data_IF_117533229428
#
_entry.id   IF_117533229428
#
_cell.length_a   1.000
_cell.length_b   1.000
_cell.length_c   1.000
_cell.angle_alpha   90.00
_cell.angle_beta   90.00
_cell.angle_gamma   90.00
#
_symmetry.space_group_name_H-M   'P 1'
#
loop_
_entity.id
_entity.type
_entity.pdbx_description
1 polymer ?
#
# COMPACT_ATOMS: atom_id res chain seq x y z
N UNK A 1 -12.01 -29.70 13.48
CA UNK A 1 -11.18 -28.21 12.42
C UNK A 1 -11.44 -26.70 12.95
N UNK A 2 -10.05 -26.43 13.51
CA UNK A 2 -10.02 -24.75 14.20
C UNK A 2 -8.73 -24.33 13.79
N UNK A 3 -8.21 -24.49 12.11
CA UNK A 3 -7.08 -23.59 12.14
C UNK A 3 -6.97 -22.04 12.62
N UNK A 4 -6.58 -22.09 13.90
CA UNK A 4 -6.12 -20.89 14.44
C UNK A 4 -5.52 -19.89 12.78
N UNK A 5 -6.29 -19.25 12.57
CA UNK A 5 -5.98 -17.86 12.13
C UNK A 5 -5.75 -17.08 13.20
N UNK A 6 -4.73 -16.62 14.00
CA UNK A 6 -4.42 -15.41 14.87
C UNK A 6 -5.20 -14.29 14.07
N UNK A 7 -5.57 -13.47 14.07
CA UNK A 7 -5.48 -12.29 13.62
C UNK A 7 -4.38 -10.69 13.93
N UNK A 8 -4.13 -11.21 14.32
CA UNK A 8 -3.22 -10.11 15.24
C UNK A 8 -1.93 -9.93 14.02
N UNK A 9 -1.54 -10.09 12.97
CA UNK A 9 -0.45 -9.95 12.58
C UNK A 9 -0.52 -10.16 10.87
N UNK A 10 0.29 -8.88 10.74
CA UNK A 10 -0.09 -8.45 8.75
C UNK A 10 0.81 -9.20 8.07
N UNK A 11 -0.03 -9.35 6.85
CA UNK A 11 1.25 -9.94 5.84
C UNK A 11 2.49 -9.35 5.86
N UNK A 12 2.48 -8.32 5.59
CA UNK A 12 3.24 -7.51 5.34
C UNK A 12 4.96 -7.33 6.59
N UNK A 13 4.13 -7.54 8.03
CA UNK A 13 5.52 -8.32 8.89
C UNK A 13 6.06 -9.31 8.44
N UNK A 14 5.59 -10.12 8.00
CA UNK A 14 6.66 -11.35 7.39
C UNK A 14 7.46 -10.98 6.11
N UNK A 15 7.07 -9.39 5.68
CA UNK A 15 7.84 -8.94 3.96
C UNK A 15 8.17 -7.68 4.69
N UNK A 16 8.48 -7.15 5.63
CA UNK A 16 9.10 -6.16 6.45
C UNK A 16 10.49 -5.92 5.93
N UNK A 17 10.86 -6.60 6.16
CA UNK A 17 12.49 -6.70 5.89
C UNK A 17 13.05 -7.06 4.01
N UNK A 18 11.61 -7.53 3.27
CA UNK A 18 11.78 -7.66 1.89
C UNK A 18 11.44 -6.48 1.29
N UNK A 19 10.21 -5.69 2.11
CA UNK A 19 9.98 -4.48 2.16
C UNK A 19 11.06 -3.09 2.42
N UNK A 20 11.58 -3.31 3.26
CA UNK A 20 13.01 -2.55 3.53
C UNK A 20 13.70 -2.59 2.23
N UNK A 21 13.91 -3.60 1.90
CA UNK A 21 15.08 -3.94 0.74
C UNK A 21 14.73 -3.34 -0.22
N UNK A 22 13.26 -3.07 -0.33
CA UNK A 22 12.92 -2.58 -1.75
C UNK A 22 12.87 -0.87 -1.40
N UNK A 23 13.60 -0.70 -0.31
CA UNK A 23 13.46 0.87 0.46
C UNK A 23 11.95 1.42 0.65
N UNK A 24 10.95 0.79 1.35
CA UNK A 24 8.92 1.33 1.11
C UNK A 24 9.57 1.45 2.57
N UNK A 25 8.88 2.87 2.58
CA UNK A 25 9.31 3.73 3.85
C UNK A 25 7.57 3.04 4.14
N UNK A 26 7.82 2.81 5.87
CA UNK A 26 6.06 2.63 6.44
C UNK A 26 5.23 3.94 6.73
N UNK A 27 3.96 3.74 6.91
CA UNK A 27 3.07 4.43 7.19
C UNK A 27 3.52 5.78 7.91
N UNK A 28 3.92 4.97 9.45
CA UNK A 28 4.32 6.14 10.66
C UNK A 28 5.25 6.85 10.46
N UNK A 29 6.39 6.69 9.51
CA UNK A 29 7.50 7.45 9.02
C UNK A 29 7.16 8.41 7.94
N UNK A 30 6.37 8.22 6.93
CA UNK A 30 5.96 9.26 6.18
C UNK A 30 5.45 10.63 6.41
N UNK A 31 5.54 11.08 7.92
CA UNK A 31 5.36 12.25 8.27
C UNK A 31 6.88 13.06 8.25
N UNK A 32 7.67 12.20 8.54
CA UNK A 32 9.34 12.85 8.37
C UNK A 32 10.04 12.95 7.33
N UNK A 33 9.27 12.49 6.57
CA UNK A 33 9.86 12.48 5.08
C UNK A 33 9.71 13.65 4.81
N UNK A 34 10.65 14.53 3.96
CA UNK A 34 10.61 15.97 3.48
C UNK A 34 9.30 15.68 2.41
N UNK A 35 8.48 16.81 2.74
CA UNK A 35 7.43 17.00 1.61
C UNK A 35 7.74 17.35 0.24
N UNK A 36 7.19 16.52 -1.06
CA UNK A 36 7.49 16.94 -2.43
C UNK A 36 8.76 15.25 -2.77
N UNK A 37 8.93 14.67 -1.82
CA UNK A 37 10.10 13.54 -1.80
C UNK A 37 9.07 12.51 -2.32
N UNK A 38 10.27 12.18 -3.74
CA UNK A 38 9.70 10.68 -3.75
C UNK A 38 9.57 9.01 -2.83
N UNK A 39 8.93 8.55 -2.72
CA UNK A 39 8.67 7.42 -2.19
C UNK A 39 8.34 5.86 -2.60
N UNK A 40 8.30 4.84 -1.83
CA UNK A 40 7.68 3.55 -2.31
C UNK A 40 6.78 3.11 -0.92
N UNK A 41 5.53 3.23 -0.75
CA UNK A 41 4.86 2.85 -0.05
C UNK A 41 4.30 1.27 -0.14
N UNK A 42 3.78 0.56 0.60
CA UNK A 42 3.25 -0.63 0.20
C UNK A 42 2.44 -1.22 1.25
N UNK A 43 1.24 -1.77 1.15
CA UNK A 43 0.19 -2.36 2.07
C UNK A 43 -1.02 -3.44 1.28
N UNK A 44 -1.92 -3.35 2.08
CA UNK A 44 -2.94 -4.43 1.81
C UNK A 44 -3.94 -2.55 1.52
N UNK A 45 -4.64 -3.18 0.80
CA UNK A 45 -5.44 -2.22 0.27
C UNK A 45 -7.22 -2.38 0.62
N UNK A 46 -7.37 -1.35 1.63
CA UNK A 46 -8.58 -1.64 2.54
C UNK A 46 -9.40 -0.89 1.43
N UNK A 47 -9.51 0.21 1.12
CA UNK A 47 -10.88 0.92 0.40
C UNK A 47 -9.96 1.60 -1.00
N UNK A 48 -11.04 2.23 -1.56
CA UNK A 48 -11.24 2.41 -3.06
C UNK A 48 -12.30 3.14 -3.36
N UNK A 49 -12.01 5.13 -3.48
CA UNK A 49 -13.52 6.05 -3.29
C UNK A 49 -12.86 6.55 -4.51
N UNK A 50 -13.79 6.59 -5.48
CA UNK A 50 -14.08 7.86 -6.90
C UNK A 50 -15.23 8.55 -6.64
N UNK A 51 -15.14 10.03 -5.98
CA UNK A 51 -15.91 11.09 -5.93
C UNK A 51 -16.30 11.08 -7.13
N UNK A 52 -17.38 11.36 -7.42
CA UNK A 52 -18.08 11.97 -8.65
C UNK A 52 -17.45 13.73 -9.09
N UNK A 53 -16.94 14.07 -8.41
CA UNK A 53 -16.15 15.59 -8.19
C UNK A 53 -15.10 15.44 -8.20
N UNK A 54 -14.53 14.35 -8.38
CA UNK A 54 -12.73 14.36 -8.46
C UNK A 54 -11.86 14.29 -9.50
N UNK A 55 -12.68 14.97 -10.78
CA UNK A 55 -12.17 15.04 -12.36
C UNK A 55 -11.69 13.94 -12.89
N UNK A 56 -12.12 12.52 -11.96
CA UNK A 56 -11.79 11.38 -12.58
C UNK A 56 -10.37 10.91 -11.66
N UNK A 57 -10.04 11.50 -10.47
CA UNK A 57 -8.99 10.76 -9.45
C UNK A 57 -9.70 9.88 -8.81
N UNK A 58 -8.91 8.94 -8.22
CA UNK A 58 -9.33 7.67 -7.06
C UNK A 58 -8.28 7.61 -6.02
N UNK A 59 -8.81 7.89 -4.92
CA UNK A 59 -8.49 7.65 -3.44
C UNK A 59 -8.46 6.35 -3.62
N UNK A 60 -7.10 5.98 -2.50
CA UNK A 60 -6.80 4.28 -2.14
C UNK A 60 -6.54 4.37 -1.20
N UNK A 61 -6.31 3.85 -0.08
CA UNK A 61 -5.50 3.51 1.22
C UNK A 61 -5.42 2.47 1.47
N UNK A 62 -4.23 2.27 1.44
CA UNK A 62 -2.80 1.33 1.73
C UNK A 62 -3.13 1.51 3.32
N UNK A 63 -2.96 -0.44 4.05
CA UNK A 63 -2.95 -0.52 5.02
C UNK A 63 -1.14 -1.51 5.49
N UNK A 64 -0.53 -0.61 6.14
CA UNK A 64 0.58 -1.77 6.45
C UNK A 64 0.30 -1.84 8.26
N UNK A 65 1.47 -2.62 9.03
CA UNK A 65 1.85 -2.73 10.41
C UNK A 65 1.77 -1.16 11.09
N UNK A 66 2.11 -0.38 10.33
CA UNK A 66 2.51 0.98 11.02
C UNK A 66 1.12 1.94 11.42
N UNK A 67 0.68 1.23 9.96
CA UNK A 67 -0.78 2.64 9.89
C UNK A 67 -1.28 2.62 8.41
N UNK A 68 -1.94 3.67 8.27
CA UNK A 68 -2.77 3.95 6.82
C UNK A 68 -2.32 5.24 6.41
N UNK A 69 -2.08 4.91 4.76
CA UNK A 69 -1.40 5.34 4.05
C UNK A 69 -2.19 6.00 2.42
N UNK A 70 -3.00 7.55 2.72
CA UNK A 70 -3.65 7.78 1.78
C UNK A 70 -2.70 8.06 0.39
N UNK A 71 -3.63 7.05 -0.77
CA UNK A 71 -2.87 7.29 -2.17
C UNK A 71 -3.77 7.98 -3.09
N UNK A 72 -3.26 9.08 -3.40
CA UNK A 72 -3.54 9.22 -4.47
C UNK A 72 -3.65 9.31 -6.09
N UNK A 73 -4.66 8.37 -6.56
CA UNK A 73 -4.37 8.36 -7.72
C UNK A 73 -4.71 8.98 -9.06
N UNK A 74 -4.16 9.92 -9.88
CA UNK A 74 -5.02 10.31 -10.89
C UNK A 74 -5.23 9.63 -11.90
N UNK A 75 -6.08 10.07 -12.91
CA UNK A 75 -6.81 9.46 -13.99
C UNK A 75 -5.97 8.85 -14.69
N UNK A 76 -4.81 9.36 -15.46
CA UNK A 76 -3.71 8.44 -16.09
C UNK A 76 -3.21 7.28 -15.91
N UNK A 77 -2.66 7.45 -14.20
CA UNK A 77 -2.09 5.96 -13.72
C UNK A 77 -3.34 5.19 -12.71
N UNK A 78 -4.54 5.36 -12.58
CA UNK A 78 -5.46 4.80 -12.72
C UNK A 78 -5.76 3.68 -13.96
N UNK A 79 -6.21 4.57 -15.50
CA UNK A 79 -6.19 4.11 -16.82
C UNK A 79 -4.89 2.97 -16.77
N UNK A 80 -3.29 3.43 -16.98
CA UNK A 80 -2.64 2.67 -17.01
C UNK A 80 -2.60 1.52 -16.12
N UNK A 81 -3.03 1.06 -14.84
CA UNK A 81 -2.64 0.66 -14.32
C UNK A 81 -4.19 -0.26 -13.63
N UNK A 82 -5.18 -0.18 -15.07
CA UNK A 82 -6.55 -0.32 -14.30
C UNK A 82 -6.91 -1.99 -13.85
N UNK A 83 -5.99 -2.79 -14.46
CA UNK A 83 -6.89 -4.10 -13.84
C UNK A 83 -6.50 -4.39 -12.02
N UNK A 84 -4.77 -3.69 -12.16
CA UNK A 84 -4.08 -3.54 -10.73
C UNK A 84 -4.94 -2.83 -9.81
N UNK A 85 -5.34 -1.60 -10.02
CA UNK A 85 -5.74 -1.13 -9.85
C UNK A 85 -7.27 -1.13 -8.88
N UNK A 86 -8.19 -2.12 -9.65
CA UNK A 86 -9.28 -2.74 -9.23
C UNK A 86 -9.44 -3.93 -8.56
N UNK A 87 -8.11 -4.88 -8.62
CA UNK A 87 -8.09 -6.60 -7.93
C UNK A 87 -6.80 -6.78 -7.23
N UNK A 88 -6.32 -5.98 -6.87
CA UNK A 88 -4.86 -6.08 -5.93
C UNK A 88 -5.36 -5.76 -4.87
N UNK A 89 -5.38 -7.50 -3.87
CA UNK A 89 -5.22 -6.96 -2.51
C UNK A 89 -4.43 -6.03 -1.75
N UNK A 90 -3.70 -6.18 -2.33
CA UNK A 90 -2.17 -5.49 -1.83
C UNK A 90 -1.38 -5.25 -2.74
N UNK A 91 -0.57 -3.86 -2.85
CA UNK A 91 -0.23 -2.92 -3.80
C UNK A 91 1.38 -2.28 -3.15
N UNK A 92 2.12 -2.04 -3.99
CA UNK A 92 3.33 -1.24 -4.26
C UNK A 92 3.19 -0.50 -4.65
N UNK A 93 3.66 0.98 -4.44
CA UNK A 93 3.06 2.71 -4.98
C UNK A 93 4.42 2.96 -4.95
N UNK A 94 4.73 3.78 -5.90
CA UNK A 94 5.68 4.92 -6.09
C UNK A 94 4.83 6.07 -6.36
N UNK A 95 5.08 6.75 -5.57
CA UNK A 95 4.58 8.43 -5.42
C UNK A 95 5.28 9.47 -5.16
N UNK A 96 4.84 10.72 -5.16
CA UNK A 96 5.60 11.70 -4.18
C UNK A 96 4.85 12.09 -2.73
N UNK A 97 4.97 11.84 -1.86
CA UNK A 97 4.84 12.29 -0.35
C UNK A 97 4.39 13.73 -0.85
N UNK A 98 3.25 13.99 0.22
CA UNK A 98 2.27 14.78 -0.13
C UNK A 98 2.18 15.12 1.63
N UNK A 99 2.36 16.20 2.75
CA UNK A 99 2.27 16.25 3.83
C UNK A 99 2.51 17.51 4.28
N UNK A 100 2.30 18.44 3.74
CA UNK A 100 3.26 19.93 4.53
C UNK A 100 1.49 20.52 5.47
N UNK A 101 0.38 19.66 5.44
CA UNK A 101 -0.72 19.95 5.91
C UNK A 101 -0.69 19.28 7.46
N UNK A 102 0.21 18.49 7.76
CA UNK A 102 -0.05 17.50 8.73
C UNK A 102 -0.42 16.30 8.44
N UNK A 103 -1.28 16.01 7.46
CA UNK A 103 -1.66 14.75 6.65
C UNK A 103 -0.87 14.28 5.34
N UNK A 104 -0.48 12.78 5.80
CA UNK A 104 0.22 12.29 4.79
C UNK A 104 -1.06 11.33 3.51
N UNK A 105 -0.57 12.21 2.31
CA UNK A 105 -0.66 11.39 1.25
C UNK A 105 -0.07 11.46 0.44
N UNK A 106 0.08 10.53 -0.51
CA UNK A 106 1.09 9.68 -1.24
C UNK A 106 0.41 9.86 -2.90
N UNK A 107 1.21 11.06 -4.02
CA UNK A 107 0.52 10.69 -5.13
C UNK A 107 1.14 10.02 -5.96
N UNK A 108 0.42 9.14 -6.15
CA UNK A 108 0.95 7.85 -7.14
C UNK A 108 2.04 8.38 -8.52
N UNK A 109 2.79 7.77 -8.48
CA UNK A 109 3.35 8.27 -9.94
C UNK A 109 3.25 6.38 -10.82
N UNK A 110 3.42 5.41 -10.00
CA UNK A 110 3.49 4.40 -10.57
C UNK A 110 3.02 3.36 -9.54
N UNK A 111 2.08 2.01 -9.90
CA UNK A 111 1.94 1.06 -9.13
C UNK A 111 2.03 -0.67 -9.53
N UNK A 112 2.51 -1.21 -8.31
CA UNK A 112 2.95 -2.82 -8.36
C UNK A 112 2.19 -3.35 -7.98
N UNK A 113 1.75 -4.83 -8.19
CA UNK A 113 1.20 -5.93 -7.13
C UNK A 113 2.24 -5.95 -6.20
N UNK A 114 1.98 -6.26 -4.74
CA UNK A 114 2.23 -6.76 -3.96
C UNK A 114 1.77 -8.36 -3.61
N UNK A 115 2.62 -9.45 -4.04
CA UNK A 115 2.56 -10.95 -3.84
C UNK A 115 2.29 -10.98 -2.43
N UNK A 116 1.36 -10.73 -1.60
CA UNK A 116 0.91 -11.65 -0.58
C UNK A 116 1.10 -13.31 -0.10
N UNK A 117 1.59 -13.36 -0.96
CA UNK A 117 1.80 -15.20 -0.74
C UNK A 117 2.62 -15.62 -0.16
N UNK A 118 2.15 -15.38 1.42
CA UNK A 118 3.14 -15.79 2.42
C UNK A 118 3.49 -17.84 1.90
N UNK A 119 4.81 -17.75 1.78
CA UNK A 119 5.47 -19.03 1.18
C UNK A 119 4.74 -19.90 2.72
N UNK A 120 3.64 -20.63 1.87
CA UNK A 120 3.42 -21.53 2.77
C UNK A 120 4.45 -22.71 3.07
N UNK A 121 5.81 -22.68 4.33
CA UNK A 121 6.32 -23.58 4.39
C UNK A 121 5.15 -24.33 4.97
N UNK A 122 4.30 -25.58 4.05
CA UNK A 122 3.78 -26.69 4.74
C UNK A 122 4.76 -26.97 5.54
N UNK A 123 4.51 -27.03 6.72
CA UNK A 123 5.03 -27.71 8.36
C UNK A 123 4.06 -28.83 7.87
N UNK A 124 4.76 -29.87 7.37
CA UNK A 124 4.16 -31.11 7.50
C UNK A 124 4.21 -31.28 9.49
N UNK A 125 3.47 -31.33 9.93
CA UNK A 125 2.82 -32.15 11.25
C UNK A 125 2.68 -33.81 10.87
N UNK A 126 4.13 -34.05 11.60
CA UNK A 126 4.09 -35.46 11.70
C UNK A 126 4.50 -35.84 13.23
#
# INVERSE_FOLDING_TARGET
WATGVSPDRYPTEFLRENLDAMGVVPADRLLSVPDGTRVLVAGAVTHRQRPATAQGVTFMNLEDETGMVNVLCSRGVWARHRKLAQTASALVVRGIVQNATGAVTVVADRMGELSMRVASKSRDFR
#
